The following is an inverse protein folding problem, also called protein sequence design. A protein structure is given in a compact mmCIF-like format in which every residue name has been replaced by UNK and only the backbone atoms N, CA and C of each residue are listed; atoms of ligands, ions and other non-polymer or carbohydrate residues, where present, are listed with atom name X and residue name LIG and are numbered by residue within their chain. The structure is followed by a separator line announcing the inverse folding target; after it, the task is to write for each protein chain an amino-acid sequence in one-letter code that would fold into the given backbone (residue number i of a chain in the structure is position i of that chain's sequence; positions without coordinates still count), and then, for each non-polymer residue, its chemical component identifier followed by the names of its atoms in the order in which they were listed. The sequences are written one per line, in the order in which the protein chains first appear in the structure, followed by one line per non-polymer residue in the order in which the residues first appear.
data_IF_854180458672
#
_entry.id   IF_854180458672
#
_cell.length_a   1.000
_cell.length_b   1.000
_cell.length_c   1.000
_cell.angle_alpha   90.00
_cell.angle_beta   90.00
_cell.angle_gamma   90.00
#
_symmetry.space_group_name_H-M   'P 1'
#
loop_
_entity.id
_entity.type
_entity.pdbx_description
1 polymer ?
#
# COMPACT_ATOMS: atom_id res chain seq x y z
N UNK A 1 5.02 54.71 -33.85
CA UNK A 1 5.64 53.33 -34.58
C UNK A 1 4.21 52.56 -34.36
N UNK A 2 3.05 51.79 -36.16
CA UNK A 2 2.25 51.09 -35.33
C UNK A 2 3.57 49.85 -35.65
N UNK A 3 3.02 48.63 -35.53
CA UNK A 3 4.18 47.72 -35.27
C UNK A 3 2.96 46.71 -36.49
N UNK A 4 3.16 46.39 -37.47
CA UNK A 4 2.70 45.49 -38.73
C UNK A 4 2.74 44.42 -37.93
N UNK A 5 1.70 43.53 -37.76
CA UNK A 5 1.83 42.27 -37.25
C UNK A 5 2.00 41.57 -38.02
N UNK A 6 2.69 40.46 -37.66
CA UNK A 6 3.35 39.41 -38.29
C UNK A 6 2.13 38.27 -39.14
N UNK A 7 2.31 38.10 -40.37
CA UNK A 7 1.72 37.60 -41.01
C UNK A 7 1.21 35.75 -40.90
N UNK A 8 2.43 35.13 -39.92
CA UNK A 8 2.32 33.92 -39.75
C UNK A 8 2.68 34.11 -38.01
N UNK A 9 1.66 33.69 -37.86
CA UNK A 9 1.47 33.09 -35.74
C UNK A 9 2.59 32.57 -35.26
N UNK A 10 4.10 32.84 -34.75
CA UNK A 10 4.74 32.17 -33.94
C UNK A 10 4.69 31.96 -32.54
N UNK A 11 3.78 31.11 -31.83
CA UNK A 11 3.56 30.38 -30.71
C UNK A 11 4.86 30.38 -29.62
N UNK A 12 6.25 30.23 -30.21
CA UNK A 12 7.20 30.17 -29.01
C UNK A 12 7.49 31.35 -28.74
N UNK A 13 7.43 32.38 -29.84
CA UNK A 13 7.53 33.90 -29.03
C UNK A 13 6.62 34.55 -28.36
N UNK A 14 5.12 34.32 -28.67
CA UNK A 14 4.38 35.00 -27.76
C UNK A 14 3.79 34.46 -26.78
N UNK A 15 3.85 32.98 -26.67
CA UNK A 15 3.79 32.08 -25.29
C UNK A 15 4.68 32.25 -23.81
N UNK A 16 6.12 32.64 -24.48
CA UNK A 16 7.26 32.89 -23.22
C UNK A 16 6.97 34.32 -23.20
N UNK A 17 6.68 35.49 -24.12
CA UNK A 17 6.26 36.89 -23.77
C UNK A 17 5.29 37.25 -22.60
N UNK A 18 3.93 36.53 -22.88
CA UNK A 18 2.72 35.91 -21.86
C UNK A 18 3.10 35.25 -20.47
N UNK A 19 3.51 34.23 -20.42
CA UNK A 19 4.31 34.00 -19.23
C UNK A 19 5.06 34.44 -18.32
N UNK A 20 6.24 34.66 -19.18
CA UNK A 20 6.59 35.92 -18.24
C UNK A 20 6.25 36.89 -17.60
N UNK A 21 5.02 37.94 -18.12
CA UNK A 21 4.54 38.77 -17.97
C UNK A 21 3.77 38.43 -16.89
N UNK A 22 3.14 37.12 -16.94
CA UNK A 22 2.44 37.00 -15.73
C UNK A 22 2.45 36.82 -14.77
N UNK A 23 3.63 36.06 -14.51
CA UNK A 23 4.69 35.78 -13.22
C UNK A 23 5.47 36.81 -12.94
N UNK A 24 6.07 38.06 -13.67
CA UNK A 24 6.25 39.47 -13.09
C UNK A 24 5.56 39.78 -12.17
N UNK A 25 4.17 39.93 -12.60
CA UNK A 25 2.65 40.68 -12.38
C UNK A 25 2.18 40.03 -11.37
N UNK A 26 2.32 38.47 -11.31
CA UNK A 26 1.90 38.02 -10.26
C UNK A 26 0.43 37.81 -10.36
N UNK A 27 0.10 37.84 -11.90
CA UNK A 27 -1.58 38.33 -12.09
C UNK A 27 -2.75 37.21 -11.56
N UNK A 28 -1.83 36.06 -11.42
CA UNK A 28 -2.72 34.61 -10.90
C UNK A 28 -2.62 34.54 -9.34
N UNK A 29 -1.84 35.42 -8.58
CA UNK A 29 -1.87 35.13 -7.06
C UNK A 29 -3.54 35.77 -6.28
N UNK A 30 -3.84 34.60 -5.43
CA UNK A 30 -5.24 34.93 -4.84
C UNK A 30 -5.11 35.69 -3.45
N UNK A 31 -5.31 36.82 -3.78
CA UNK A 31 -6.26 37.59 -2.75
C UNK A 31 -7.39 37.24 -1.56
N UNK A 32 -7.02 36.99 -0.46
CA UNK A 32 -8.08 36.33 0.66
C UNK A 32 -8.74 37.50 1.15
N UNK A 33 -8.44 38.78 1.12
CA UNK A 33 -8.76 40.10 1.43
C UNK A 33 -9.84 40.68 0.32
N UNK A 34 -9.66 40.57 -0.69
CA UNK A 34 -10.87 40.78 -1.76
C UNK A 34 -12.70 40.32 -1.36
N UNK A 35 -12.58 39.58 -0.75
CA UNK A 35 -13.77 39.55 -0.80
C UNK A 35 -14.64 38.95 -2.00
N UNK A 36 -15.82 38.63 -2.06
CA UNK A 36 -16.48 38.06 -2.66
C UNK A 36 -16.82 36.43 -2.89
N UNK A 37 -17.21 36.10 -4.00
CA UNK A 37 -17.69 34.40 -4.15
C UNK A 37 -16.23 33.61 -4.51
N UNK A 38 -15.85 32.96 -3.93
CA UNK A 38 -14.57 31.90 -3.82
C UNK A 38 -14.79 30.65 -4.93
N UNK A 39 -13.25 30.81 -5.28
CA UNK A 39 -13.26 29.14 -6.29
C UNK A 39 -12.35 28.62 -6.14
N UNK A 40 -12.19 27.53 -5.77
CA UNK A 40 -10.50 26.88 -5.33
C UNK A 40 -10.51 25.60 -6.17
N UNK A 41 -9.43 24.95 -6.57
CA UNK A 41 -9.07 24.21 -6.97
C UNK A 41 -7.65 23.78 -6.27
N UNK A 42 -7.44 22.37 -5.84
CA UNK A 42 -5.77 22.32 -5.24
C UNK A 42 -5.37 21.08 -6.82
N UNK A 43 -4.03 21.76 -7.31
CA UNK A 43 -3.91 20.62 -8.58
C UNK A 43 -3.43 19.32 -7.64
N UNK A 44 -3.76 18.62 -8.52
CA UNK A 44 -3.45 16.89 -8.32
C UNK A 44 -2.04 16.93 -8.35
N UNK A 45 -0.75 16.90 -7.41
CA UNK A 45 0.28 17.20 -6.89
C UNK A 45 1.02 16.41 -8.15
N UNK A 46 1.50 16.27 -9.05
CA UNK A 46 2.32 15.24 -9.81
C UNK A 46 3.47 15.07 -9.17
N UNK A 47 3.95 13.43 -9.15
CA UNK A 47 4.86 12.73 -8.44
C UNK A 47 6.24 12.99 -8.81
N UNK A 48 7.35 13.64 -8.51
CA UNK A 48 8.94 13.71 -8.99
C UNK A 48 9.58 12.79 -9.11
N UNK A 49 9.15 12.29 -9.88
CA UNK A 49 9.69 10.53 -10.30
C UNK A 49 10.19 10.85 -12.17
N UNK A 50 10.60 12.47 -12.23
CA UNK A 50 11.21 12.60 -13.36
C UNK A 50 9.79 13.88 -14.30
N UNK A 51 9.33 13.51 -15.57
CA UNK A 51 8.87 14.39 -16.36
C UNK A 51 7.08 14.05 -16.72
N UNK A 52 6.90 14.96 -16.53
CA UNK A 52 5.11 15.32 -17.00
C UNK A 52 5.58 14.31 -18.44
N UNK A 53 4.33 13.44 -18.58
CA UNK A 53 2.93 12.88 -19.84
C UNK A 53 2.17 13.90 -20.27
N UNK A 54 1.28 13.28 -21.53
CA UNK A 54 0.31 14.40 -22.56
C UNK A 54 -1.29 14.20 -21.30
N UNK A 55 -0.92 13.01 -20.47
CA UNK A 55 -2.23 13.16 -19.55
C UNK A 55 -2.22 14.23 -18.73
N UNK A 56 -1.08 14.74 -17.92
CA UNK A 56 -0.66 15.30 -17.01
C UNK A 56 -1.56 17.27 -17.51
N UNK A 57 -0.88 17.19 -19.28
CA UNK A 57 -1.22 18.11 -19.89
C UNK A 57 -2.76 18.52 -20.14
N UNK A 58 -3.34 17.25 -20.17
CA UNK A 58 -5.22 17.24 -20.37
C UNK A 58 -5.90 17.27 -19.29
N UNK A 59 -5.20 16.80 -18.29
CA UNK A 59 -5.78 17.29 -16.85
C UNK A 59 -5.46 18.80 -16.35
N UNK A 60 -4.12 19.20 -16.56
CA UNK A 60 -4.00 20.57 -16.39
C UNK A 60 -5.04 21.86 -16.85
N UNK A 61 -4.90 21.23 -18.57
CA UNK A 61 -5.76 22.09 -19.50
C UNK A 61 -7.10 21.99 -18.96
N UNK A 62 -8.13 21.27 -18.95
CA UNK A 62 -9.35 20.87 -17.98
C UNK A 62 -9.30 22.12 -17.17
N UNK A 63 -8.53 21.60 -15.99
CA UNK A 63 -8.70 22.84 -14.90
C UNK A 63 -8.22 23.97 -15.27
N UNK A 64 -7.47 24.23 -15.66
CA UNK A 64 -7.10 25.87 -16.18
C UNK A 64 -7.87 26.34 -16.66
N UNK A 65 -8.50 25.94 -17.63
CA UNK A 65 -9.90 26.22 -18.80
C UNK A 65 -10.86 26.43 -17.21
N UNK A 66 -11.13 26.03 -16.50
CA UNK A 66 -11.95 26.26 -15.53
C UNK A 66 -11.78 27.59 -14.69
N UNK A 67 -10.99 27.49 -14.33
CA UNK A 67 -9.95 28.54 -13.22
C UNK A 67 -10.06 29.62 -13.63
N UNK A 68 -9.79 29.93 -15.22
CA UNK A 68 -9.77 30.89 -16.41
C UNK A 68 -11.13 31.69 -16.35
N UNK A 69 -11.81 30.89 -16.64
CA UNK A 69 -13.53 30.85 -16.47
C UNK A 69 -14.00 31.60 -15.28
N UNK A 70 -13.60 30.82 -14.54
CA UNK A 70 -14.15 31.37 -13.02
C UNK A 70 -13.62 33.26 -12.29
N UNK A 71 -12.20 32.66 -12.91
CA UNK A 71 -11.70 34.29 -12.71
C UNK A 71 -12.62 35.59 -13.41
N UNK A 72 -12.69 35.16 -14.97
CA UNK A 72 -13.08 35.76 -16.03
C UNK A 72 -13.95 36.47 -15.27
N UNK A 73 -15.54 35.55 -14.83
CA UNK A 73 -17.08 35.56 -14.18
C UNK A 73 -17.00 36.51 -12.61
N UNK A 74 -15.62 37.25 -12.58
CA UNK A 74 -15.52 38.18 -11.37
C UNK A 74 -15.18 37.19 -9.99
N UNK A 75 -15.17 36.00 -9.65
CA UNK A 75 -14.49 35.26 -8.39
C UNK A 75 -13.32 35.22 -7.84
N UNK A 76 -13.10 35.28 -6.65
CA UNK A 76 -11.63 35.33 -5.92
C UNK A 76 -11.46 33.75 -6.02
N UNK A 77 -10.49 33.65 -7.51
CA UNK A 77 -9.65 32.56 -7.91
C UNK A 77 -8.90 31.84 -7.13
N UNK A 78 -8.37 30.32 -6.60
CA UNK A 78 -7.24 30.01 -5.99
C UNK A 78 -7.12 28.71 -6.93
N UNK A 79 -5.78 28.51 -7.54
CA UNK A 79 -5.57 27.26 -8.19
C UNK A 79 -4.05 27.15 -7.19
N UNK A 80 -4.32 26.16 -6.88
CA UNK A 80 -2.78 25.84 -5.69
C UNK A 80 -1.93 25.08 -6.36
N UNK A 81 -0.69 25.15 -6.78
CA UNK A 81 0.04 24.16 -7.09
C UNK A 81 0.97 23.76 -6.08
N UNK A 82 1.38 22.29 -6.63
CA UNK A 82 2.57 21.56 -5.41
C UNK A 82 2.75 20.53 -6.04
N UNK A 83 3.68 19.56 -5.56
CA UNK A 83 4.55 18.51 -6.06
C UNK A 83 4.39 17.36 -5.19
N UNK A 84 4.18 16.05 -5.34
CA UNK A 84 3.98 15.20 -4.57
C UNK A 84 5.41 14.41 -4.02
N UNK A 85 5.90 14.03 -3.64
CA UNK A 85 7.07 13.17 -2.53
C UNK A 85 7.10 12.11 -3.50
N UNK A 86 6.44 11.47 -3.46
CA UNK A 86 6.17 10.00 -4.50
C UNK A 86 6.60 8.72 -3.77
N UNK A 87 7.06 9.16 -2.50
CA UNK A 87 7.74 8.01 -1.60
C UNK A 87 8.37 6.71 -2.00
N UNK A 88 7.63 5.96 -2.42
CA UNK A 88 8.12 4.43 -2.63
C UNK A 88 8.39 4.37 -4.24
N UNK A 89 7.99 5.66 -4.87
CA UNK A 89 8.63 5.69 -6.60
C UNK A 89 9.87 6.21 -6.20
N UNK A 90 10.48 7.22 -5.95
CA UNK A 90 11.25 8.14 -5.37
C UNK A 90 12.76 7.11 -5.26
N UNK A 91 11.85 6.42 -3.93
CA UNK A 91 13.07 5.24 -3.25
C UNK A 91 13.47 3.79 -4.31
N UNK A 92 12.70 3.57 -5.15
CA UNK A 92 12.89 2.03 -6.34
C UNK A 92 13.21 3.59 -7.27
N UNK A 93 13.44 4.46 -7.55
CA UNK A 93 14.38 4.94 -8.37
C UNK A 93 15.79 5.23 -8.17
N UNK A 94 15.91 5.29 -6.93
CA UNK A 94 17.00 5.89 -5.94
C UNK A 94 18.01 4.04 -6.16
N UNK A 95 17.20 3.04 -5.69
CA UNK A 95 17.59 2.49 -5.07
C UNK A 95 18.10 1.88 -7.00
N UNK A 96 17.10 2.04 -7.83
CA UNK A 96 18.04 1.07 -8.90
C UNK A 96 18.95 2.01 -9.54
N UNK A 97 19.20 3.62 -9.08
CA UNK A 97 20.61 3.86 -9.34
C UNK A 97 21.88 3.66 -8.99
N UNK A 98 21.30 3.42 -7.43
CA UNK A 98 22.71 2.66 -6.21
C UNK A 98 22.48 1.97 -7.16
N UNK A 99 22.11 0.80 -7.15
CA UNK A 99 22.22 -0.56 -8.16
C UNK A 99 23.31 -0.50 -9.18
N UNK A 100 22.84 0.56 -9.69
CA UNK A 100 23.93 0.10 -11.53
C UNK A 100 25.12 1.19 -10.96
N UNK A 101 25.34 1.75 -9.61
CA UNK A 101 26.69 2.45 -9.03
C UNK A 101 27.24 1.01 -8.68
N UNK A 102 26.58 0.01 -8.61
CA UNK A 102 27.28 -1.23 -7.76
C UNK A 102 27.38 -1.31 -6.49
N UNK A 103 25.93 -0.46 -5.92
CA UNK A 103 26.53 -0.27 -4.64
C UNK A 103 24.65 -0.49 -3.84
N UNK A 104 24.34 -0.23 -2.65
CA UNK A 104 23.34 -0.07 -2.07
C UNK A 104 22.75 0.90 -1.26
N UNK A 105 21.59 1.10 -0.89
CA UNK A 105 20.95 1.90 0.50
C UNK A 105 21.56 1.88 1.62
N UNK A 106 22.07 0.41 1.72
CA UNK A 106 22.37 0.45 3.17
C UNK A 106 23.68 -0.16 3.54
N UNK A 107 24.79 0.35 2.24
CA UNK A 107 25.89 0.75 2.40
C UNK A 107 26.09 2.45 2.06
N UNK A 108 25.67 2.98 1.45
CA UNK A 108 25.65 4.50 1.60
C UNK A 108 24.81 5.09 2.95
N UNK A 109 24.04 4.08 3.25
CA UNK A 109 23.62 4.82 4.82
C UNK A 109 22.04 5.79 4.88
N UNK A 110 21.91 6.09 5.85
CA UNK A 110 20.44 6.71 5.74
C UNK A 110 20.32 8.35 5.49
N UNK A 111 21.10 8.61 6.38
CA UNK A 111 21.64 10.48 5.92
C UNK A 111 22.06 10.25 4.64
N UNK A 112 23.08 10.25 4.02
CA UNK A 112 23.33 10.01 2.18
C UNK A 112 22.24 9.73 1.90
N UNK A 113 21.59 8.82 1.94
CA UNK A 113 20.26 8.54 0.94
C UNK A 113 19.37 9.58 1.04
N UNK A 114 18.93 9.91 1.96
CA UNK A 114 18.21 10.94 2.16
C UNK A 114 18.72 12.68 1.81
N UNK A 115 19.94 13.31 1.74
CA UNK A 115 21.00 13.95 0.80
C UNK A 115 20.59 13.81 -1.13
N UNK A 116 20.34 12.90 -1.38
CA UNK A 116 20.07 12.26 -2.52
C UNK A 116 18.42 12.37 -2.80
N UNK A 117 18.01 12.22 -2.13
CA UNK A 117 16.43 12.02 -2.63
C UNK A 117 16.30 13.22 -2.56
N UNK A 118 16.69 14.53 -1.70
CA UNK A 118 16.61 15.75 -1.66
C UNK A 118 17.10 16.42 -3.08
N UNK A 119 17.89 15.85 -3.59
CA UNK A 119 19.02 16.33 -4.81
C UNK A 119 17.85 15.69 -5.79
N UNK A 120 17.49 14.40 -5.54
CA UNK A 120 16.44 14.08 -6.81
C UNK A 120 15.19 14.82 -7.13
N UNK A 121 14.43 15.34 -5.94
CA UNK A 121 13.40 16.04 -5.90
C UNK A 121 13.71 17.57 -6.22
N UNK A 122 14.97 18.06 -6.32
CA UNK A 122 15.39 19.41 -6.94
C UNK A 122 15.40 19.16 -8.30
N UNK A 123 16.02 18.69 -8.89
CA UNK A 123 16.10 18.25 -10.19
C UNK A 123 14.76 18.24 -11.09
N UNK A 124 13.90 16.79 -10.58
CA UNK A 124 12.55 16.76 -10.49
C UNK A 124 11.83 17.22 -10.85
N UNK A 125 11.72 18.33 -9.58
CA UNK A 125 10.56 19.32 -9.34
C UNK A 125 11.12 20.39 -10.15
N UNK A 126 12.29 21.03 -10.20
CA UNK A 126 12.69 21.84 -11.49
C UNK A 126 11.51 21.38 -13.06
N UNK A 127 11.78 20.44 -13.14
CA UNK A 127 11.34 20.00 -14.35
C UNK A 127 9.88 19.87 -14.62
N UNK A 128 9.58 19.60 -13.88
CA UNK A 128 7.91 19.54 -13.46
C UNK A 128 7.08 20.74 -13.54
N UNK A 129 7.52 21.72 -12.98
CA UNK A 129 7.04 23.23 -12.80
C UNK A 129 7.76 23.52 -14.36
N UNK A 130 8.41 23.31 -14.81
CA UNK A 130 8.95 24.21 -15.71
C UNK A 130 8.18 23.47 -16.80
N UNK A 131 7.51 22.48 -17.07
CA UNK A 131 7.12 21.60 -17.91
C UNK A 131 5.15 22.69 -17.54
N UNK A 132 4.96 22.48 -16.48
CA UNK A 132 3.84 23.22 -16.29
C UNK A 132 3.38 24.70 -16.49
N UNK A 133 5.09 25.44 -15.91
CA UNK A 133 5.16 26.80 -16.20
C UNK A 133 4.56 27.33 -18.04
N UNK A 134 5.66 26.14 -19.13
CA UNK A 134 5.61 26.30 -20.07
C UNK A 134 4.38 25.78 -20.59
N UNK A 135 3.47 25.14 -19.96
CA UNK A 135 1.90 24.94 -20.26
C UNK A 135 1.26 26.52 -20.56
N UNK A 136 1.56 27.10 -19.38
CA UNK A 136 0.92 28.74 -19.39
C UNK A 136 -0.48 28.41 -18.55
N UNK A 137 0.15 27.36 -17.52
CA UNK A 137 -1.14 26.77 -16.22
C UNK A 137 -1.18 28.81 -15.42
N UNK A 138 -2.32 29.05 -15.09
CA UNK A 138 -2.60 30.04 -14.41
C UNK A 138 -2.98 29.83 -12.56
N UNK A 139 -1.84 29.18 -12.09
CA UNK A 139 -1.66 28.67 -10.98
C UNK A 139 -0.96 30.28 -10.06
N UNK A 140 -1.45 30.18 -8.80
CA UNK A 140 -1.12 30.47 -8.00
C UNK A 140 1.09 30.33 -7.59
N UNK A 141 1.93 30.58 -8.10
CA UNK A 141 2.87 30.56 -8.06
C UNK A 141 4.12 30.57 -6.33
N UNK A 142 3.22 31.83 -6.15
CA UNK A 142 3.47 32.25 -4.76
C UNK A 142 3.32 31.44 -3.57
N UNK A 143 2.21 30.26 -3.79
CA UNK A 143 1.71 29.33 -2.46
C UNK A 143 2.18 28.41 -3.39
N UNK A 144 3.25 27.62 -3.94
CA UNK A 144 3.48 26.43 -4.52
C UNK A 144 3.78 25.48 -3.00
N UNK A 145 3.51 24.19 -2.93
CA UNK A 145 3.49 23.73 -1.84
C UNK A 145 4.47 21.93 -2.44
N UNK A 146 5.30 21.35 -1.66
CA UNK A 146 5.80 20.23 -1.84
C UNK A 146 5.01 19.17 -0.51
N UNK A 147 4.72 18.27 -0.56
CA UNK A 147 4.03 17.25 0.35
C UNK A 147 5.34 16.96 1.75
N UNK A 148 6.41 17.05 1.33
CA UNK A 148 7.07 16.95 2.95
C UNK A 148 7.83 18.37 3.07
N UNK A 149 7.35 19.57 2.22
CA UNK A 149 7.63 21.01 2.98
C UNK A 149 7.52 21.21 4.86
N UNK A 150 8.02 21.82 5.00
CA UNK A 150 7.85 22.34 6.22
C UNK A 150 6.54 21.88 7.36
N UNK A 151 4.99 22.74 6.35
CA UNK A 151 3.92 23.41 6.53
C UNK A 151 3.36 21.91 6.54
N UNK A 152 3.63 21.75 5.11
CA UNK A 152 2.45 19.99 4.82
C UNK A 152 3.10 18.82 6.13
N UNK A 153 4.50 18.80 6.45
CA UNK A 153 4.75 18.32 7.17
C UNK A 153 4.14 18.06 8.49
N UNK A 154 4.15 19.79 9.08
CA UNK A 154 3.51 19.81 10.54
C UNK A 154 1.93 19.40 10.33
N UNK A 155 1.18 19.86 9.11
CA UNK A 155 -0.12 19.06 8.94
C UNK A 155 -0.07 17.67 9.22
N UNK A 156 0.65 17.02 8.63
CA UNK A 156 0.19 15.66 8.16
C UNK A 156 0.83 14.77 9.58
N UNK A 157 1.45 15.50 10.73
CA UNK A 157 1.93 15.01 12.03
C UNK A 157 0.67 15.05 12.82
N UNK A 158 0.05 16.57 13.05
CA UNK A 158 -1.21 17.03 13.57
C UNK A 158 -2.36 16.02 13.30
N UNK A 159 -2.24 15.69 11.59
CA UNK A 159 -3.71 14.91 11.61
C UNK A 159 -3.04 13.42 12.04
N UNK A 160 -1.83 12.88 12.30
CA UNK A 160 -1.80 11.41 12.66
C UNK A 160 -2.08 11.45 14.45
N UNK A 161 -1.60 12.28 15.25
CA UNK A 161 -1.85 12.56 16.16
C UNK A 161 -3.17 12.51 17.03
N UNK A 162 -4.54 13.87 16.09
CA UNK A 162 -5.64 13.98 16.66
C UNK A 162 -5.94 12.65 15.70
N UNK A 163 -6.04 11.81 15.07
CA UNK A 163 -6.78 10.52 14.58
C UNK A 163 -6.10 9.63 15.68
N UNK A 164 -5.10 9.87 16.63
CA UNK A 164 -4.36 8.69 17.38
C UNK A 164 -5.07 8.86 19.12
N UNK A 165 -5.58 10.21 18.83
CA UNK A 165 -6.09 10.29 20.13
C UNK A 165 -7.55 10.59 20.26
N UNK A 166 -8.07 10.32 18.95
CA UNK A 166 -9.90 9.91 18.98
C UNK A 166 -10.08 8.42 18.78
N UNK A 167 -8.76 7.75 19.28
CA UNK A 167 -8.88 6.38 18.89
C UNK A 167 -9.03 5.65 17.56
N UNK A 168 -8.89 6.38 16.38
CA UNK A 168 -8.86 5.61 15.61
C UNK A 168 -7.48 5.13 14.60
N UNK A 169 -6.32 5.75 14.80
CA UNK A 169 -4.71 5.44 14.59
C UNK A 169 -4.83 3.94 15.89
N UNK A 170 -4.17 3.02 15.57
CA UNK A 170 -4.06 2.08 16.40
C UNK A 170 -2.58 1.65 16.03
N UNK A 171 -1.66 0.54 16.82
CA UNK A 171 -0.72 -0.22 16.20
C UNK A 171 -1.25 -1.50 16.28
N UNK A 172 -1.10 -2.27 15.26
CA UNK A 172 -1.50 -4.04 15.82
C UNK A 172 -0.67 -4.60 14.64
N UNK A 173 -0.95 -6.27 15.23
CA UNK A 173 -0.40 -7.41 14.17
C UNK A 173 -1.43 -7.57 13.19
N UNK A 174 -1.20 -7.96 12.26
CA UNK A 174 -2.00 -7.61 10.56
C UNK A 174 -1.28 -8.40 9.87
N UNK A 175 -1.65 -8.91 8.81
CA UNK A 175 -1.27 -9.75 7.54
C UNK A 175 -1.18 -8.80 6.35
N UNK A 176 -0.22 -8.37 6.11
CA UNK A 176 0.20 -6.78 5.29
C UNK A 176 0.56 -7.74 3.89
N UNK A 177 0.40 -6.68 3.04
CA UNK A 177 0.62 -6.94 1.97
C UNK A 177 2.00 -6.69 1.09
N UNK A 178 3.20 -7.91 1.56
CA UNK A 178 4.66 -7.65 2.14
C UNK A 178 4.96 -7.71 0.54
N UNK A 179 5.98 -6.68 0.00
CA UNK A 179 6.79 -6.54 -1.50
C UNK A 179 8.20 -6.71 -1.28
N UNK A 180 8.37 -8.11 -1.30
CA UNK A 180 10.26 -8.31 -0.78
C UNK A 180 11.20 -8.00 -1.35
N UNK A 181 10.69 -7.64 -2.61
CA UNK A 181 11.64 -6.76 -3.50
C UNK A 181 12.26 -5.29 -2.97
N UNK A 182 10.89 -4.43 -2.39
CA UNK A 182 11.12 -3.01 -1.61
C UNK A 182 11.84 -3.38 -0.13
N UNK A 183 10.97 -4.36 0.45
CA UNK A 183 10.96 -5.14 1.73
C UNK A 183 10.03 -3.77 2.62
N UNK A 184 8.75 -3.76 1.77
CA UNK A 184 8.05 -2.61 2.29
C UNK A 184 6.73 -3.67 2.33
N UNK A 185 5.58 -3.29 3.44
CA UNK A 185 4.75 -3.49 3.39
C UNK A 185 3.98 -2.41 2.24
N UNK A 186 2.89 -2.63 1.22
CA UNK A 186 2.39 -2.30 0.44
C UNK A 186 0.72 -2.14 0.43
N UNK A 187 -0.06 -1.29 0.15
CA UNK A 187 -1.41 -1.60 0.75
C UNK A 187 -2.13 -1.77 -0.80
N UNK A 188 -3.25 -2.26 -0.19
CA UNK A 188 -4.42 -3.09 -1.03
C UNK A 188 -4.68 -2.30 -2.53
N UNK A 189 -4.42 -1.00 -2.89
CA UNK A 189 -4.87 -0.06 -3.55
C UNK A 189 -3.24 0.39 -4.94
N UNK A 190 -2.07 -0.82 -4.02
CA UNK A 190 -1.16 -0.41 -4.51
C UNK A 190 -0.19 -2.19 -5.06
N UNK A 191 -1.51 -3.08 -5.20
CA UNK A 191 -1.81 -4.49 -5.64
C UNK A 191 -2.03 -4.67 -7.22
N UNK A 192 -1.91 -5.54 -7.86
CA UNK A 192 -2.31 -5.78 -8.97
C UNK A 192 -2.66 -7.42 -9.05
N UNK A 193 -3.99 -7.42 -9.42
CA UNK A 193 -4.17 -9.17 -9.50
C UNK A 193 -4.18 -9.66 -10.32
N UNK A 194 -2.42 -11.06 -11.04
CA UNK A 194 -2.89 -11.23 -12.38
C UNK A 194 -2.80 -12.65 -12.11
N UNK A 195 -3.81 -13.25 -13.76
CA UNK A 195 -3.84 -14.39 -13.75
C UNK A 195 -2.98 -15.33 -14.04
N UNK A 196 -2.52 -16.27 -13.02
CA UNK A 196 -1.09 -17.09 -13.95
C UNK A 196 -1.69 -18.51 -13.75
N UNK A 197 -0.92 -19.18 -14.38
CA UNK A 197 -0.86 -20.73 -14.59
C UNK A 197 -0.10 -21.49 -13.78
N UNK A 198 -0.33 -22.15 -12.34
CA UNK A 198 0.24 -22.98 -11.58
C UNK A 198 -0.40 -24.18 -11.45
N UNK A 199 -0.48 -24.49 -9.97
CA UNK A 199 -0.52 -26.17 -9.82
C UNK A 199 -1.26 -26.24 -8.60
N UNK A 200 -2.09 -26.97 -8.28
CA UNK A 200 -3.24 -27.27 -7.21
C UNK A 200 -2.63 -28.61 -6.96
N UNK A 201 -2.14 -29.00 -5.41
CA UNK A 201 -1.32 -29.88 -5.19
C UNK A 201 -2.01 -30.80 -3.80
N UNK A 202 -1.91 -31.98 -4.10
CA UNK A 202 -2.36 -32.64 -2.69
C UNK A 202 -2.61 -33.41 -2.27
N UNK A 203 -2.31 -33.23 -0.97
CA UNK A 203 -1.33 -34.08 0.31
C UNK A 203 -2.01 -34.88 1.61
N UNK A 204 -1.87 -35.46 1.74
CA UNK A 204 -2.05 -36.41 2.95
C UNK A 204 -1.16 -35.90 4.43
N UNK A 205 -2.27 -35.77 5.63
CA UNK A 205 -2.15 -35.22 6.80
C UNK A 205 -2.61 -36.36 7.32
N UNK A 206 -1.65 -37.34 8.04
CA UNK A 206 -2.13 -38.04 9.05
C UNK A 206 -2.59 -37.82 10.46
N UNK A 207 -3.90 -38.37 10.76
CA UNK A 207 -4.16 -38.11 11.99
C UNK A 207 -2.93 -38.46 13.17
N UNK A 208 -3.31 -37.93 14.38
CA UNK A 208 -2.33 -38.36 15.40
C UNK A 208 -2.35 -39.12 15.98
N UNK A 209 -3.62 -39.92 15.98
CA UNK A 209 -4.49 -41.31 16.35
C UNK A 209 -4.11 -42.00 15.56
N UNK A 210 -3.46 -41.88 14.71
CA UNK A 210 -3.19 -42.96 13.54
C UNK A 210 -4.42 -44.04 13.33
N UNK A 211 -5.05 -43.24 13.47
CA UNK A 211 -6.62 -43.68 12.36
C UNK A 211 -6.84 -43.63 10.89
N UNK A 212 -5.95 -42.86 10.49
CA UNK A 212 -5.91 -42.42 9.35
C UNK A 212 -5.06 -41.25 8.69
N UNK A 213 -6.01 -40.65 7.73
CA UNK A 213 -5.49 -39.35 6.62
C UNK A 213 -6.52 -38.38 6.32
N UNK A 214 -5.99 -36.89 7.05
CA UNK A 214 -6.83 -36.04 5.84
C UNK A 214 -6.17 -35.64 4.41
N UNK A 215 -7.12 -35.61 3.29
CA UNK A 215 -5.83 -35.04 2.10
C UNK A 215 -6.51 -33.60 1.92
N UNK A 216 -5.56 -32.46 2.09
CA UNK A 216 -5.90 -30.99 1.90
C UNK A 216 -5.31 -30.74 0.79
N UNK A 217 -6.03 -29.55 -0.33
CA UNK A 217 -5.41 -29.09 -1.00
C UNK A 217 -5.30 -27.76 -0.98
N UNK A 218 -3.73 -27.47 -2.00
CA UNK A 218 -2.81 -26.11 -1.82
C UNK A 218 -2.38 -26.02 -3.30
N UNK A 219 -2.17 -24.69 -3.19
CA UNK A 219 -1.89 -23.90 -4.51
C UNK A 219 -0.63 -23.32 -3.41
N UNK A 220 -0.14 -23.40 -2.52
CA UNK A 220 1.29 -23.01 -1.66
C UNK A 220 1.92 -23.80 -1.27
N UNK A 221 2.75 -25.10 -1.32
CA UNK A 221 2.85 -26.07 -0.37
C UNK A 221 3.77 -25.28 0.54
N UNK A 222 4.72 -24.92 0.14
CA UNK A 222 5.73 -24.40 1.09
C UNK A 222 4.91 -23.70 2.54
N UNK A 223 3.80 -23.10 2.67
CA UNK A 223 3.11 -22.35 3.46
C UNK A 223 2.99 -23.14 4.07
N UNK A 224 2.85 -24.98 3.92
CA UNK A 224 2.40 -25.57 4.99
C UNK A 224 3.16 -25.94 6.49
N UNK A 225 4.65 -25.54 5.95
CA UNK A 225 5.62 -25.38 7.20
C UNK A 225 5.68 -24.69 8.65
N UNK A 226 4.13 -23.82 8.42
CA UNK A 226 3.78 -22.62 8.89
C UNK A 226 2.56 -23.05 9.39
N UNK A 227 1.28 -24.45 9.17
CA UNK A 227 0.37 -24.64 9.53
C UNK A 227 0.05 -25.04 11.22
N UNK A 228 -1.01 -23.99 11.41
CA UNK A 228 -1.17 -24.83 12.94
C UNK A 228 -3.08 -25.24 13.20
N UNK A 229 -3.74 -25.53 12.05
CA UNK A 229 -4.70 -25.92 11.83
C UNK A 229 -5.14 -26.66 10.34
N UNK A 230 -6.14 -27.32 10.20
CA UNK A 230 -6.70 -27.97 9.10
C UNK A 230 -8.52 -27.87 9.56
N UNK A 231 -9.15 -26.89 8.31
CA UNK A 231 -10.13 -26.61 8.29
C UNK A 231 -10.97 -27.47 7.91
N UNK A 232 -12.07 -27.62 8.46
CA UNK A 232 -13.18 -28.43 7.38
C UNK A 232 -14.87 -27.68 7.94
N UNK A 233 -15.48 -28.00 6.72
CA UNK A 233 -16.71 -27.64 6.80
C UNK A 233 -17.77 -28.05 7.79
N UNK A 234 -18.16 -28.22 9.24
CA UNK A 234 -19.34 -28.26 9.84
C UNK A 234 -20.41 -29.23 9.39
N UNK A 235 -20.89 -29.04 8.07
CA UNK A 235 -22.28 -30.14 7.34
C UNK A 235 -21.55 -30.68 6.64
N UNK A 236 -20.02 -31.19 6.22
CA UNK A 236 -19.64 -32.02 5.47
C UNK A 236 -19.68 -33.73 6.26
N UNK A 237 -20.78 -34.27 6.01
CA UNK A 237 -20.24 -35.55 6.52
C UNK A 237 -19.00 -36.24 6.65
N UNK A 238 -18.25 -36.04 5.62
CA UNK A 238 -17.20 -36.95 5.38
C UNK A 238 -16.10 -36.44 6.38
N UNK A 239 -16.20 -35.64 7.15
CA UNK A 239 -15.13 -34.88 7.97
C UNK A 239 -15.56 -35.12 8.95
N UNK A 240 -17.20 -34.17 9.54
CA UNK A 240 -17.66 -33.93 10.43
C UNK A 240 -17.42 -34.80 12.03
N UNK A 241 -17.01 -36.04 11.65
CA UNK A 241 -16.00 -36.73 12.59
C UNK A 241 -14.75 -36.85 13.06
N UNK A 242 -13.97 -35.96 12.44
CA UNK A 242 -12.55 -35.43 12.69
C UNK A 242 -12.63 -34.23 13.43
N UNK A 243 -13.49 -33.48 13.43
CA UNK A 243 -13.51 -32.12 14.27
C UNK A 243 -13.17 -32.22 15.57
N UNK A 244 -12.05 -31.51 16.22
CA UNK A 244 -11.53 -31.77 17.15
C UNK A 244 -10.60 -32.97 17.60
N UNK A 245 -10.16 -33.45 16.80
CA UNK A 245 -9.03 -34.47 16.31
C UNK A 245 -7.62 -33.37 16.07
N UNK A 246 -6.49 -34.39 16.11
CA UNK A 246 -5.58 -33.98 15.85
C UNK A 246 -4.67 -34.56 14.39
N UNK A 247 -4.14 -33.68 13.72
CA UNK A 247 -3.19 -34.33 12.55
C UNK A 247 -1.42 -34.09 12.74
N UNK A 248 -0.78 -34.88 12.30
CA UNK A 248 0.99 -34.68 12.54
C UNK A 248 0.75 -34.13 11.24
N UNK A 249 1.21 -32.72 11.13
CA UNK A 249 1.90 -31.80 10.20
C UNK A 249 3.03 -32.82 9.05
N UNK A 250 2.72 -33.04 8.05
CA UNK A 250 4.22 -33.62 7.00
C UNK A 250 5.24 -32.86 7.32
N UNK A 251 6.54 -33.18 7.51
CA UNK A 251 7.84 -33.09 7.53
C UNK A 251 8.03 -32.12 9.15
N UNK A 252 6.74 -31.41 9.47
CA UNK A 252 7.35 -30.63 10.77
C UNK A 252 6.88 -31.65 11.82
N UNK A 253 6.51 -32.75 11.83
CA UNK A 253 6.14 -33.57 13.14
C UNK A 253 4.80 -33.08 14.26
N UNK A 254 4.48 -31.39 14.03
CA UNK A 254 3.44 -30.75 14.58
C UNK A 254 2.40 -31.42 14.71
N UNK A 255 1.63 -31.23 15.94
CA UNK A 255 0.32 -31.80 15.72
C UNK A 255 -0.33 -30.38 16.27
N UNK A 256 -1.60 -30.45 15.15
CA UNK A 256 -2.42 -29.47 14.63
C UNK A 256 -3.63 -29.81 14.69
N UNK A 257 -4.98 -29.66 14.95
CA UNK A 257 -5.95 -29.28 15.71
C UNK A 257 -6.84 -29.25 14.24
N UNK A 258 -8.01 -30.14 13.79
CA UNK A 258 -8.74 -30.41 12.88
C UNK A 258 -10.22 -29.46 13.62
N UNK A 259 -10.18 -27.98 12.68
CA UNK A 259 -11.26 -27.16 13.01
C UNK A 259 -12.35 -27.21 12.20
N UNK A 260 -13.91 -26.67 12.86
CA UNK A 260 -14.73 -26.72 12.46
C UNK A 260 -15.54 -24.80 11.87
N UNK A 261 -14.81 -24.67 10.72
CA UNK A 261 -15.09 -23.25 9.47
C UNK A 261 -16.13 -23.43 8.46
N UNK A 262 -17.36 -22.62 8.46
CA UNK A 262 -18.31 -22.38 7.68
C UNK A 262 -17.75 -22.12 6.94
N UNK A 263 -17.10 -20.93 6.73
CA UNK A 263 -16.37 -20.47 5.35
C UNK A 263 -15.24 -21.81 4.22
N UNK A 264 -15.46 -22.79 4.68
CA UNK A 264 -14.43 -23.93 4.32
C UNK A 264 -15.79 -23.92 2.82
N UNK A 265 -15.13 -23.82 2.13
CA UNK A 265 -16.16 -25.17 0.60
C UNK A 265 -16.04 -26.49 0.61
N UNK A 266 -16.69 -27.23 0.96
CA UNK A 266 -17.45 -28.40 1.01
C UNK A 266 -16.64 -29.39 -0.49
N UNK A 267 -16.90 -28.45 -1.43
CA UNK A 267 -17.19 -28.96 -2.93
C UNK A 267 -15.59 -28.94 -4.01
N UNK A 268 -14.78 -27.57 -2.80
CA UNK A 268 -13.52 -26.79 -3.63
C UNK A 268 -12.64 -27.54 -3.17
N UNK A 269 -11.46 -28.18 -3.86
CA UNK A 269 -10.49 -29.53 -3.66
C UNK A 269 -10.84 -30.58 -3.06
N UNK A 270 -10.74 -30.91 -1.78
CA UNK A 270 -11.01 -31.96 -0.51
C UNK A 270 -12.21 -31.81 0.07
N UNK A 271 -12.65 -30.56 0.01
CA UNK A 271 -13.36 -29.80 1.53
C UNK A 271 -12.76 -30.01 2.35
N UNK A 272 -11.35 -30.02 2.97
CA UNK A 272 -10.68 -29.35 4.21
C UNK A 272 -9.23 -28.75 2.97
N UNK A 273 -9.06 -27.46 4.13
CA UNK A 273 -7.60 -26.78 4.07
C UNK A 273 -7.05 -26.62 5.22
N UNK A 274 -6.16 -26.98 4.64
CA UNK A 274 -4.84 -26.23 5.33
C UNK A 274 -5.36 -24.63 6.16
N UNK A 275 -4.55 -24.62 7.28
CA UNK A 275 -4.86 -22.88 7.65
C UNK A 275 -3.44 -22.80 8.33
N UNK A 276 -3.10 -21.30 7.26
CA UNK A 276 -2.04 -20.97 7.75
C UNK A 276 -1.38 -19.68 7.82
N UNK A 277 -2.46 -19.39 9.34
CA UNK A 277 -2.32 -17.79 9.88
C UNK A 277 -1.77 -16.57 9.65
N UNK A 278 -0.16 -17.21 9.60
CA UNK A 278 0.56 -15.78 9.22
C UNK A 278 0.88 -15.54 7.64
N UNK A 279 0.34 -16.23 6.86
CA UNK A 279 0.87 -16.37 4.86
C UNK A 279 -0.32 -16.28 4.09
N UNK A 280 -1.81 -16.18 4.43
CA UNK A 280 -3.34 -16.21 4.49
C UNK A 280 -4.17 -14.88 4.36
N UNK A 281 -5.23 -14.42 3.72
CA UNK A 281 -5.69 -13.05 4.82
C UNK A 281 -7.02 -14.21 5.49
N UNK A 282 -7.20 -15.44 4.65
CA UNK A 282 -8.88 -16.26 4.97
C UNK A 282 -8.59 -17.01 6.30
N UNK A 283 -7.03 -17.76 5.86
CA UNK A 283 -6.28 -17.97 7.27
C UNK A 283 -6.38 -17.49 8.07
N UNK A 284 -5.66 -16.17 8.40
CA UNK A 284 -5.13 -15.38 9.32
C UNK A 284 -7.26 -14.91 10.33
N UNK A 285 -8.08 -14.63 9.51
CA UNK A 285 -8.99 -14.38 9.83
C UNK A 285 -9.79 -15.67 11.08
N UNK A 286 -9.70 -16.97 9.92
CA UNK A 286 -9.76 -18.20 10.55
C UNK A 286 -8.78 -18.55 12.26
N UNK A 287 -7.63 -18.48 12.23
CA UNK A 287 -7.08 -18.31 13.00
C UNK A 287 -7.20 -17.56 14.23
N UNK A 288 -7.92 -16.00 13.96
CA UNK A 288 -8.34 -15.79 15.19
C UNK A 288 -9.63 -16.18 15.48
N UNK A 289 -10.60 -16.40 14.79
CA UNK A 289 -11.80 -17.42 15.51
C UNK A 289 -11.53 -18.28 16.40
N UNK A 290 -10.66 -19.25 16.07
CA UNK A 290 -10.25 -20.38 16.71
C UNK A 290 -9.04 -20.29 17.24
N UNK A 291 -8.56 -18.98 17.97
CA UNK A 291 -7.33 -18.91 18.46
C UNK A 291 -5.99 -20.16 18.30
N UNK A 292 -6.08 -20.04 16.83
CA UNK A 292 -4.65 -21.00 16.34
C UNK A 292 -3.39 -20.10 16.56
N UNK A 293 -2.46 -20.80 16.82
CA UNK A 293 -1.20 -19.95 16.37
C UNK A 293 -0.37 -19.05 15.50
N UNK A 294 0.23 -17.91 15.68
CA UNK A 294 0.67 -17.62 13.87
C UNK A 294 1.69 -17.95 14.14
N UNK A 295 2.42 -18.62 13.15
CA UNK A 295 3.63 -19.29 12.87
C UNK A 295 4.20 -18.54 11.29
N UNK A 296 5.22 -17.18 11.70
CA UNK A 296 5.56 -16.80 10.44
C UNK A 296 6.83 -17.55 10.24
N UNK A 297 6.88 -18.16 8.70
CA UNK A 297 8.16 -19.15 8.15
C UNK A 297 8.96 -18.26 7.28
N UNK A 298 8.80 -16.98 6.96
CA UNK A 298 9.64 -16.34 5.99
C UNK A 298 10.08 -14.75 6.52
N UNK A 299 11.17 -14.55 6.16
CA UNK A 299 12.39 -13.02 6.44
C UNK A 299 11.55 -12.47 5.71
N UNK A 300 11.70 -11.10 5.87
CA UNK A 300 11.79 -9.87 5.28
C UNK A 300 11.29 -9.42 3.55
N UNK A 301 12.92 -10.83 2.85
CA UNK A 301 13.68 -11.00 1.65
C UNK A 301 12.64 -12.23 0.64
N UNK A 302 11.79 -12.41 1.53
CA UNK A 302 10.82 -13.58 0.51
C UNK A 302 11.62 -15.02 0.83
N UNK A 303 13.17 -14.93 1.58
CA UNK A 303 13.32 -16.60 2.23
C UNK A 303 12.73 -17.05 3.68
N UNK A 304 13.06 -18.22 3.24
CA UNK A 304 12.34 -19.40 4.46
C UNK A 304 13.52 -18.74 5.68
N UNK A 305 12.99 -18.59 7.37
CA UNK A 305 13.28 -18.68 8.32
C UNK A 305 13.30 -19.61 9.40
N UNK A 306 13.60 -19.82 10.29
CA UNK A 306 13.98 -21.28 11.01
C UNK A 306 13.26 -21.64 11.69
N UNK A 307 11.95 -21.27 11.44
CA UNK A 307 10.30 -21.95 11.42
C UNK A 307 10.36 -22.97 10.61
N UNK A 308 10.92 -22.70 9.22
CA UNK A 308 10.56 -23.65 8.10
C UNK A 308 11.73 -25.31 7.99
N UNK A 309 12.40 -24.84 9.44
CA UNK A 309 13.09 -26.27 9.66
C UNK A 309 14.41 -26.93 8.59
N UNK A 310 14.52 -27.43 7.61
CA UNK A 310 15.15 -27.82 7.15
C UNK A 310 15.26 -26.94 5.71
N UNK A 311 14.11 -26.60 5.62
CA UNK A 311 13.96 -25.54 4.34
C UNK A 311 14.73 -23.77 4.61
N UNK A 312 14.95 -23.55 5.64
CA UNK A 312 15.37 -22.59 6.43
C UNK A 312 16.12 -21.94 5.38
N UNK A 313 16.54 -20.69 4.98
CA UNK A 313 17.29 -19.82 4.13
C UNK A 313 17.24 -19.94 2.64
N UNK A 314 16.13 -20.91 2.27
CA UNK A 314 16.14 -20.92 0.84
C UNK A 314 14.82 -20.07 -0.01
N UNK A 315 14.94 -19.61 -0.62
CA UNK A 315 13.90 -18.73 -1.11
C UNK A 315 12.90 -19.27 -1.78
N UNK A 316 11.54 -18.96 -1.47
CA UNK A 316 10.02 -19.27 -0.95
C UNK A 316 9.77 -20.51 -2.59
N UNK A 317 10.53 -20.07 -3.69
CA UNK A 317 9.98 -20.90 -4.52
C UNK A 317 10.60 -22.25 -4.74
N UNK A 318 12.11 -22.14 -4.47
CA UNK A 318 12.95 -22.86 -3.99
C UNK A 318 12.69 -24.00 -3.36
N UNK A 319 12.30 -23.18 -2.32
CA UNK A 319 11.59 -24.30 -0.82
C UNK A 319 10.12 -24.64 -1.63
N UNK A 320 9.33 -24.04 -2.31
CA UNK A 320 7.98 -24.50 -2.84
C UNK A 320 8.53 -26.14 -3.34
N UNK A 321 9.31 -26.12 -4.46
CA UNK A 321 9.90 -27.44 -5.09
C UNK A 321 10.25 -28.56 -4.00
N UNK A 322 11.49 -28.18 -3.18
CA UNK A 322 11.93 -28.82 -2.71
C UNK A 322 10.73 -29.44 -1.22
N UNK A 323 9.88 -28.56 -0.65
CA UNK A 323 8.80 -29.58 0.28
C UNK A 323 7.92 -30.34 -0.51
N UNK A 324 7.52 -30.15 -2.18
CA UNK A 324 6.84 -30.84 -2.78
C UNK A 324 7.34 -32.16 -3.02
N UNK A 325 9.33 -32.06 -3.58
CA UNK A 325 9.83 -33.27 -3.65
C UNK A 325 10.22 -34.25 -2.29
N UNK A 326 9.97 -33.55 -0.93
CA UNK A 326 10.19 -34.43 -0.01
C UNK A 326 8.69 -35.22 0.39
N UNK A 327 7.71 -34.17 -0.23
CA UNK A 327 6.45 -34.65 0.66
C UNK A 327 6.18 -36.00 -0.55
N UNK A 328 7.09 -36.16 -1.37
CA UNK A 328 6.60 -37.32 -2.65
C UNK A 328 7.39 -38.48 -2.30
N UNK A 329 8.64 -38.07 -2.03
CA UNK A 329 9.54 -38.76 -1.56
C UNK A 329 9.34 -39.67 0.23
N UNK A 330 8.41 -38.89 1.00
CA UNK A 330 7.60 -39.38 2.04
C UNK A 330 6.36 -40.44 1.99
N UNK A 331 5.94 -39.60 1.00
CA UNK A 331 4.77 -40.99 0.12
C UNK A 331 3.37 -40.25 0.19
N UNK A 332 3.20 -38.91 1.22
CA UNK A 332 2.37 -37.81 1.17
C UNK A 332 1.91 -37.06 0.36
N UNK A 333 2.58 -37.41 -0.81
CA UNK A 333 2.00 -36.33 -2.16
C UNK A 333 0.65 -37.35 -3.06
N UNK A 334 -0.29 -36.86 -3.09
CA UNK A 334 -1.29 -37.28 -3.66
C UNK A 334 -1.46 -37.22 -5.07
N UNK A 335 -1.59 -36.30 -5.84
CA UNK A 335 -1.98 -35.82 -6.86
C UNK A 335 -1.45 -34.45 -6.76
N UNK A 336 -1.22 -33.56 -8.66
CA UNK A 336 -0.77 -32.65 -8.50
C UNK A 336 -1.96 -32.28 -9.82
N UNK A 337 -2.66 -31.27 -9.90
CA UNK A 337 -3.93 -30.68 -11.02
C UNK A 337 -3.08 -29.25 -11.56
N UNK A 338 -3.64 -29.19 -12.79
CA UNK A 338 -2.82 -27.81 -13.38
C UNK A 338 -4.33 -26.81 -12.82
N UNK A 339 -3.93 -25.66 -12.27
CA UNK A 339 -4.81 -24.89 -11.79
C UNK A 339 -4.31 -23.23 -11.96
N UNK A 340 -5.54 -22.91 -12.89
CA UNK A 340 -5.32 -21.40 -12.79
C UNK A 340 -5.42 -20.32 -12.04
N UNK A 341 -4.53 -19.71 -11.21
CA UNK A 341 -5.60 -18.99 -10.16
C UNK A 341 -4.83 -16.98 -10.13
N UNK A 342 -5.65 -16.56 -9.41
CA UNK A 342 -5.28 -14.67 -9.22
C UNK A 342 -4.12 -14.72 -8.37
N UNK A 343 -2.93 -13.67 -8.69
CA UNK A 343 -1.76 -13.98 -7.60
C UNK A 343 -1.66 -12.35 -8.02
N UNK A 344 -1.54 -12.14 -6.55
CA UNK A 344 -1.49 -10.61 -5.65
C UNK A 344 -0.09 -9.87 -6.47
N UNK A 345 0.16 -8.98 -7.31
CA UNK A 345 1.56 -8.68 -7.72
C UNK A 345 1.68 -7.33 -7.21
N UNK A 346 2.95 -6.37 -6.56
CA UNK A 346 3.33 -5.06 -6.41
C UNK A 346 3.17 -4.46 -7.46
N UNK A 347 2.46 -3.36 -7.87
CA UNK A 347 2.35 -2.47 -8.92
C UNK A 347 4.01 -1.61 -9.51
N UNK A 348 4.55 -1.47 -8.07
CA UNK A 348 5.77 -0.76 -8.34
C UNK A 348 6.79 -2.19 -8.15
N UNK A 349 6.79 -2.89 -7.52
CA UNK A 349 7.99 -3.98 -7.29
C UNK A 349 8.06 -4.96 -8.28
N UNK A 350 6.53 -5.18 -9.09
CA UNK A 350 6.46 -5.80 -10.31
C UNK A 350 6.43 -7.43 -9.61
N UNK A 351 6.58 -8.31 -8.49
CA UNK A 351 6.92 -9.30 -7.96
C UNK A 351 5.42 -9.74 -7.09
N UNK A 352 5.51 -10.85 -6.89
CA UNK A 352 4.76 -11.91 -6.12
C UNK A 352 4.36 -11.01 -4.23
N UNK A 353 3.00 -10.33 -4.22
CA UNK A 353 3.22 -10.32 -2.77
C UNK A 353 3.33 -11.23 -1.90
N UNK A 354 3.51 -11.18 -0.92
CA UNK A 354 3.55 -11.67 0.05
C UNK A 354 2.97 -11.33 1.31
N UNK A 355 1.55 -12.12 1.62
CA UNK A 355 1.00 -12.06 3.27
C UNK A 355 2.10 -12.24 4.24
N UNK A 356 2.23 -10.96 4.80
CA UNK A 356 3.37 -11.19 6.30
C UNK A 356 2.62 -11.00 7.21
N UNK A 357 3.14 -11.56 8.16
CA UNK A 357 2.32 -10.98 9.85
C UNK A 357 3.34 -10.31 10.29
N UNK A 358 3.01 -9.30 10.30
CA UNK A 358 4.10 -7.74 10.62
C UNK A 358 2.95 -6.97 11.93
N UNK A 359 3.98 -5.98 12.53
CA UNK A 359 3.62 -4.89 13.66
C UNK A 359 3.16 -3.42 12.55
N UNK A 360 2.17 -2.79 12.38
CA UNK A 360 1.84 -1.81 11.32
C UNK A 360 0.77 -1.18 11.99
N UNK A 361 1.00 -0.07 11.92
CA UNK A 361 0.38 1.24 12.08
C UNK A 361 -1.24 1.03 10.89
N UNK A 362 -2.16 1.40 11.46
CA UNK A 362 -3.45 1.61 11.13
C UNK A 362 -4.28 2.32 11.57
N UNK A 363 -5.22 3.04 10.59
CA UNK A 363 -6.80 3.90 10.16
C UNK A 363 -7.48 2.67 10.31
N UNK A 364 -8.55 3.15 11.69
CA UNK A 364 -9.76 2.49 11.96
C UNK A 364 -10.60 2.91 10.37
N UNK A 365 -10.71 2.27 9.49
CA UNK A 365 -11.31 3.33 8.15
C UNK A 365 -13.12 2.80 8.25
N UNK A 366 -13.54 2.16 9.22
CA UNK A 366 -15.22 1.75 9.30
C UNK A 366 -15.71 3.08 10.12
N UNK A 367 -15.75 3.76 11.21
CA UNK A 367 -16.00 5.00 11.51
C UNK A 367 -15.75 6.10 10.39
N UNK A 368 -14.77 6.06 9.69
CA UNK A 368 -14.44 6.97 8.66
C UNK A 368 -15.27 6.95 7.71
N UNK A 369 -15.50 5.85 6.66
CA UNK A 369 -16.40 5.67 5.75
C UNK A 369 -17.98 5.74 6.05
N UNK A 370 -18.43 5.36 7.26
CA UNK A 370 -19.35 5.36 8.04
C UNK A 370 -19.98 6.98 7.81
N UNK A 371 -18.78 8.04 7.81
CA UNK A 371 -19.26 9.56 7.51
C UNK A 371 -19.33 9.68 6.39
N UNK A 372 -17.87 9.01 5.61
CA UNK A 372 -18.44 9.61 4.55
C UNK A 372 -19.64 9.26 3.64
N UNK A 373 -19.86 8.02 3.62
CA UNK A 373 -21.32 7.49 3.07
C UNK A 373 -22.75 8.43 3.45
N UNK A 374 -23.15 8.38 4.73
CA UNK A 374 -23.97 9.59 5.14
C UNK A 374 -23.92 10.82 4.72
N UNK A 375 -22.29 11.58 4.70
CA UNK A 375 -22.22 12.80 3.81
C UNK A 375 -22.90 12.48 2.22
N UNK A 376 -22.92 11.81 1.58
CA UNK A 376 -23.12 11.59 -0.04
C UNK A 376 -24.53 11.43 -0.06
N UNK A 377 -25.43 11.26 1.29
CA UNK A 377 -26.91 11.45 1.82
C UNK A 377 -27.61 12.90 1.46
N UNK A 378 -26.29 13.55 1.81
CA UNK A 378 -26.95 14.99 2.99
C UNK A 378 -26.71 16.35 1.00
N UNK A 379 -27.83 17.00 1.74
CA UNK A 379 -28.31 18.19 0.16
C UNK A 379 -26.76 18.65 -0.21
N UNK A 380 -25.84 19.06 0.88
CA UNK A 380 -24.42 19.53 0.88
C UNK A 380 -23.41 18.37 0.10
N UNK A 381 -23.58 17.28 -0.17
CA UNK A 381 -22.88 16.05 -0.63
C UNK A 381 -21.51 16.60 -1.85
N UNK A 382 -20.78 15.93 -2.48
CA UNK A 382 -19.79 16.23 -3.40
C UNK A 382 -20.77 15.83 -5.13
N UNK A 383 -20.73 16.73 -5.58
CA UNK A 383 -20.91 16.59 -6.93
C UNK A 383 -19.54 15.72 -7.79
N UNK A 384 -20.82 14.41 -8.35
CA UNK A 384 -19.61 13.71 -9.44
C UNK A 384 -19.64 14.05 -11.15
N UNK A 385 -18.80 13.99 -11.59
CA UNK A 385 -19.12 14.47 -13.07
C UNK A 385 -17.84 13.35 -13.92
N UNK A 386 -18.54 12.50 -14.42
CA UNK A 386 -20.25 12.49 -15.02
C UNK A 386 -20.10 11.63 -13.53
N UNK A 387 -21.97 11.47 -13.33
CA UNK A 387 -22.38 11.23 -12.05
C UNK A 387 -22.09 9.80 -11.92
N UNK A 388 -22.20 8.84 -12.54
CA UNK A 388 -22.04 7.62 -12.30
C UNK A 388 -20.89 6.85 -11.44
N UNK A 389 -19.66 8.45 -11.17
CA UNK A 389 -18.98 8.03 -10.41
C UNK A 389 -19.36 8.04 -9.02
N UNK A 390 -20.54 8.70 -8.51
CA UNK A 390 -21.24 8.53 -7.21
C UNK A 390 -21.42 7.08 -6.77
N UNK A 391 -22.17 5.81 -7.19
CA UNK A 391 -22.24 5.01 -7.03
C UNK A 391 -21.03 4.55 -7.01
N UNK A 392 -19.87 4.52 -7.84
CA UNK A 392 -18.54 3.96 -7.60
C UNK A 392 -18.06 4.09 -6.50
N UNK A 393 -17.72 5.75 -6.23
CA UNK A 393 -17.10 5.95 -4.92
C UNK A 393 -17.81 5.42 -3.55
N UNK A 394 -19.36 4.84 -4.09
CA UNK A 394 -20.18 4.53 -2.68
C UNK A 394 -19.75 3.36 -2.05
N UNK A 395 -20.20 2.82 -3.76
CA UNK A 395 -19.41 0.79 -3.53
C UNK A 395 -17.91 0.92 -3.08
N UNK A 396 -17.02 1.57 -3.59
CA UNK A 396 -15.81 1.51 -2.79
C UNK A 396 -15.68 1.51 -1.28
N UNK A 397 -16.25 2.72 -0.65
CA UNK A 397 -16.27 3.13 0.59
C UNK A 397 -16.67 2.01 1.26
N UNK A 398 -17.81 1.02 0.74
CA UNK A 398 -18.76 -0.05 2.17
C UNK A 398 -17.62 -1.18 2.25
N UNK A 399 -16.62 -1.12 0.84
CA UNK A 399 -16.10 -2.15 1.13
C UNK A 399 -14.40 -2.45 1.46
N UNK A 400 -13.93 -1.02 2.29
CA UNK A 400 -12.41 -0.63 2.87
C UNK A 400 -12.96 -1.40 3.79
N UNK A 401 -11.53 -1.53 4.35
CA UNK A 401 -10.45 -2.42 5.32
C UNK A 401 -9.72 -1.45 6.03
N UNK A 402 -9.80 -1.33 7.56
CA UNK A 402 -8.25 -0.72 7.61
C UNK A 402 -7.47 -0.72 7.50
N UNK A 403 -6.78 0.77 7.20
CA UNK A 403 -5.72 1.36 6.39
C UNK A 403 -4.39 1.42 6.56
N UNK A 404 -3.33 -0.08 6.34
CA UNK A 404 -2.09 0.57 6.99
C UNK A 404 -1.34 1.59 6.02
N UNK A 405 -0.98 2.52 7.16
CA UNK A 405 -0.23 3.75 7.32
C UNK A 405 1.20 3.96 7.02
N UNK A 406 1.55 2.96 7.81
CA UNK A 406 3.40 2.62 8.13
C UNK A 406 3.83 1.99 6.79
N UNK A 407 4.98 2.36 6.92
CA UNK A 407 6.15 1.82 5.39
C UNK A 407 7.42 1.50 5.81
N UNK A 408 8.27 0.87 5.64
CA UNK A 408 9.70 1.06 5.88
C UNK A 408 10.52 1.27 4.80
N UNK A 409 10.02 2.50 4.47
CA UNK A 409 10.56 3.02 3.86
C UNK A 409 11.75 4.60 4.51
N UNK A 410 12.98 4.58 3.70
CA UNK A 410 14.22 5.79 3.82
C UNK A 410 13.31 7.14 4.03
N UNK A 411 12.38 7.61 2.69
CA UNK A 411 11.68 8.83 2.07
C UNK A 411 10.31 8.88 2.54
N UNK A 412 10.02 9.83 3.32
CA UNK A 412 9.10 10.05 3.53
C UNK A 412 8.64 10.87 5.33
N UNK A 413 7.58 10.73 5.27
CA UNK A 413 7.18 11.01 7.06
C UNK A 413 7.60 10.50 7.60
N UNK A 414 8.28 10.64 8.68
CA UNK A 414 8.35 9.90 10.11
C UNK A 414 7.42 10.38 10.56
N UNK A 415 6.84 9.08 11.26
CA UNK A 415 5.91 8.23 12.17
C UNK A 415 6.16 9.11 13.88
N UNK A 416 5.25 9.66 14.50
CA UNK A 416 5.59 10.67 15.51
C UNK A 416 5.43 9.68 16.13
N UNK A 417 5.86 8.64 17.02
CA UNK A 417 5.84 7.59 17.68
C UNK A 417 7.34 7.48 18.33
N UNK A 418 7.32 7.90 19.69
CA UNK A 418 7.98 7.12 20.82
C UNK A 418 8.35 5.73 21.61
N UNK A 419 8.81 5.27 21.56
CA UNK A 419 8.96 3.71 21.94
C UNK A 419 9.75 3.52 23.86
N UNK A 420 9.93 3.24 24.47
CA UNK A 420 9.77 2.65 25.70
C UNK A 420 10.85 1.95 25.36
N UNK A 421 12.17 1.87 25.19
CA UNK A 421 13.18 0.39 24.85
C UNK A 421 13.77 -0.13 25.97
N UNK A 422 13.60 0.43 27.09
CA UNK A 422 13.53 0.89 28.55
C UNK A 422 13.18 -0.24 29.23
N UNK A 423 12.07 -0.78 28.77
CA UNK A 423 10.89 -1.66 29.24
C UNK A 423 10.66 -2.75 28.44
N UNK A 424 11.43 -3.19 27.36
CA UNK A 424 12.15 -4.32 26.32
C UNK A 424 13.26 -4.49 25.74
N UNK A 425 14.28 -4.59 26.64
CA UNK A 425 15.88 -4.99 27.24
C UNK A 425 16.60 -3.98 25.78
N UNK A 426 16.10 -2.79 25.37
CA UNK A 426 16.83 -2.06 24.59
C UNK A 426 16.56 -2.05 22.77
N UNK A 427 15.70 -2.95 22.83
CA UNK A 427 14.90 -3.79 21.94
C UNK A 427 13.69 -3.00 21.77
N UNK A 428 13.04 -2.96 20.49
CA UNK A 428 11.33 -2.91 19.74
C UNK A 428 11.34 -3.75 19.65
N UNK A 429 10.18 -4.59 20.13
CA UNK A 429 9.18 -5.48 20.45
C UNK A 429 7.80 -5.66 19.79
N UNK A 430 6.80 -6.12 19.31
CA UNK A 430 5.50 -5.88 19.10
C UNK A 430 4.94 -5.25 20.15
N UNK A 431 5.43 -5.60 21.77
CA UNK A 431 4.47 -5.35 22.76
C UNK A 431 5.37 -3.84 23.62
N UNK A 432 6.58 -3.22 22.76
CA UNK A 432 7.63 -2.10 22.86
C UNK A 432 5.82 -1.11 23.63
N UNK A 433 5.68 -0.80 24.97
CA UNK A 433 5.31 0.29 24.88
C UNK A 433 5.75 1.94 24.58
N UNK A 434 4.50 2.68 23.77
CA UNK A 434 5.19 3.50 23.00
C UNK A 434 4.04 4.71 23.57
N UNK A 435 4.54 6.15 22.93
CA UNK A 435 3.93 7.34 23.00
C UNK A 435 3.94 8.21 22.03
N UNK A 436 2.98 8.73 21.34
CA UNK A 436 2.81 9.46 20.26
C UNK A 436 3.16 10.86 20.79
N UNK A 437 3.49 11.33 20.68
CA UNK A 437 4.12 13.45 21.26
C UNK A 437 3.86 14.17 20.12
N UNK A 438 4.28 15.46 20.45
CA UNK A 438 4.48 16.58 19.28
C UNK A 438 5.91 17.35 19.97
N UNK A 439 6.86 17.66 19.57
CA UNK A 439 7.81 18.55 19.78
C UNK A 439 7.13 19.75 20.32
N UNK A 440 6.89 20.15 21.81
CA UNK A 440 6.79 21.24 22.85
C UNK A 440 6.65 22.81 21.64
N UNK A 441 7.62 22.84 20.63
CA UNK A 441 8.03 24.13 20.02
C UNK A 441 7.40 24.91 18.74
N UNK A 442 6.08 23.47 18.76
CA UNK A 442 5.15 23.75 17.24
C UNK A 442 4.08 24.46 18.09
N UNK A 443 3.74 25.94 18.56
CA UNK A 443 2.61 26.79 18.58
C UNK A 443 2.87 27.43 17.04
N UNK A 444 1.73 27.75 16.76
CA UNK A 444 1.22 29.01 15.70
C UNK A 444 0.38 29.23 15.85
#
# INVERSE_FOLDING_TARGET
MTSELSKQYDPKITETKWQQYWENQEIFTANPEKGGETYCIVIPPPNVTGSLHMGHAFESALIDTLVRYKRMTGKNTLWLPGTDHASIAVQAILDRQLKAEKTDRYQLGREKFLERAWQWKEESGSTIVNQLRRLGVSVDWTRERFTMDEGLSHAVRTAFIKLYEDGLIYRGQYLVNWCPESRSAVSDLEVENKDIEGNLWYFRYPLSDGSGYLQVATTRPETMLGDTGVAVNPQDPRYRHLIGKTVTLPIMGREIPIIADELVDPQFGTGCVKVTPAHDPKDFEMGKRHNLAFINIMNLDGSLNENAGIFAGQDRFVARKNVVKKLDEDGFLVKIEAYRHSVPYSDRGKVPVEPLLSTHWFVKIEPLTTKGVTCLDQEDSPRFVPERWTKVYRDWLVKLKDWCISRQLWWGHQIPAWYIISKTNNEITNHTPYVNARDKTTTY
#
